data_IF_711706147033
#
_entry.id   IF_711706147033
#
_cell.length_a   1.000
_cell.length_b   1.000
_cell.length_c   1.000
_cell.angle_alpha   90.00
_cell.angle_beta   90.00
_cell.angle_gamma   90.00
#
_symmetry.space_group_name_H-M   'P 1'
#
loop_
_entity.id
_entity.type
_entity.pdbx_description
1 polymer ?
#
# COMPACT_ATOMS: atom_id res chain seq x y z
N UNK A 1 -58.44 -35.40 45.59
CA UNK A 1 -59.16 -33.70 46.00
C UNK A 1 -58.21 -32.85 46.31
N UNK A 2 -57.78 -31.68 45.38
CA UNK A 2 -57.43 -30.62 45.96
C UNK A 2 -57.37 -29.25 46.58
N UNK A 3 -56.69 -28.97 47.40
CA UNK A 3 -56.96 -27.92 48.42
C UNK A 3 -56.50 -26.24 48.44
N UNK A 4 -56.48 -24.88 48.00
CA UNK A 4 -56.13 -23.98 47.97
C UNK A 4 -54.62 -23.67 48.68
N UNK A 5 -53.64 -23.76 48.35
CA UNK A 5 -52.29 -23.54 49.18
C UNK A 5 -52.62 -22.10 50.37
N UNK A 6 -52.94 -21.10 49.68
CA UNK A 6 -53.26 -20.06 49.68
C UNK A 6 -54.43 -20.04 51.50
N UNK A 7 -55.40 -20.49 51.05
CA UNK A 7 -57.18 -20.48 51.97
C UNK A 7 -57.17 -22.07 52.47
N UNK A 8 -56.82 -22.76 51.96
CA UNK A 8 -57.02 -23.94 52.31
C UNK A 8 -58.65 -24.13 52.18
N UNK A 9 -59.10 -23.72 51.22
CA UNK A 9 -60.56 -23.97 50.05
C UNK A 9 -60.58 -25.27 49.73
N UNK A 10 -61.39 -26.25 49.66
CA UNK A 10 -61.22 -27.27 48.75
C UNK A 10 -61.83 -27.08 47.21
N UNK A 11 -60.87 -27.62 46.22
CA UNK A 11 -61.01 -27.35 45.08
C UNK A 11 -61.86 -28.53 44.06
N UNK A 12 -62.54 -28.30 43.34
CA UNK A 12 -62.44 -29.72 42.11
C UNK A 12 -61.31 -29.98 41.07
N UNK A 13 -61.05 -30.47 40.38
CA UNK A 13 -59.78 -30.58 39.66
C UNK A 13 -59.41 -29.83 38.40
N UNK A 14 -60.45 -28.81 38.48
CA UNK A 14 -60.64 -28.15 37.05
C UNK A 14 -60.65 -26.16 37.32
N UNK A 15 -60.29 -25.99 38.43
CA UNK A 15 -60.91 -24.57 38.79
C UNK A 15 -59.10 -24.23 38.34
N UNK A 16 -58.96 -23.03 37.25
CA UNK A 16 -57.67 -22.95 37.42
C UNK A 16 -57.25 -21.51 38.14
N UNK A 17 -58.54 -20.79 38.71
CA UNK A 17 -57.87 -20.12 40.21
C UNK A 17 -59.25 -19.98 40.98
N UNK A 18 -58.64 -20.35 41.87
CA UNK A 18 -59.55 -20.21 43.65
C UNK A 18 -60.83 -19.06 43.56
N UNK A 19 -61.72 -19.92 43.73
CA UNK A 19 -63.07 -19.06 43.70
C UNK A 19 -63.00 -17.83 44.60
N UNK A 20 -62.36 -18.45 45.90
CA UNK A 20 -62.74 -18.11 47.01
C UNK A 20 -61.53 -16.61 47.54
N UNK A 21 -60.33 -17.16 46.97
CA UNK A 21 -59.32 -16.13 47.22
C UNK A 21 -58.74 -14.84 46.01
N UNK A 22 -59.25 -15.88 44.79
CA UNK A 22 -57.90 -15.24 43.59
C UNK A 22 -56.45 -15.73 43.31
N UNK A 23 -57.00 -16.76 44.16
CA UNK A 23 -55.08 -17.19 43.72
C UNK A 23 -54.73 -18.28 42.77
N UNK A 24 -54.08 -17.90 41.37
CA UNK A 24 -53.96 -18.73 40.29
C UNK A 24 -53.59 -20.04 40.71
N UNK A 25 -54.10 -21.27 40.47
CA UNK A 25 -53.34 -22.34 40.45
C UNK A 25 -52.45 -23.12 39.43
N UNK A 26 -51.06 -23.69 39.61
CA UNK A 26 -50.23 -23.62 38.34
C UNK A 26 -50.87 -24.78 37.74
N UNK A 27 -51.47 -24.66 36.73
CA UNK A 27 -51.70 -25.80 35.49
C UNK A 27 -50.36 -26.69 35.34
N UNK A 28 -51.17 -27.89 36.30
CA UNK A 28 -50.49 -29.05 35.58
C UNK A 28 -49.96 -29.88 34.09
N UNK A 29 -49.68 -29.00 33.09
CA UNK A 29 -49.19 -29.04 31.80
C UNK A 29 -48.44 -30.78 32.15
N UNK A 30 -49.03 -31.36 31.12
CA UNK A 30 -48.44 -32.75 31.15
C UNK A 30 -47.01 -33.01 30.70
N UNK A 31 -46.58 -33.55 31.09
CA UNK A 31 -44.88 -33.17 30.84
C UNK A 31 -44.69 -34.81 29.91
N UNK A 32 -44.38 -33.79 28.45
CA UNK A 32 -43.59 -34.43 27.86
C UNK A 32 -42.83 -33.78 26.74
N UNK A 33 -42.29 -32.35 27.05
CA UNK A 33 -41.74 -31.88 26.53
C UNK A 33 -40.89 -30.34 26.14
N UNK A 34 -40.04 -30.90 27.81
CA UNK A 34 -39.39 -29.39 28.38
C UNK A 34 -37.95 -30.34 28.64
N UNK A 35 -37.39 -31.70 28.68
CA UNK A 35 -36.35 -32.10 28.96
C UNK A 35 -34.88 -31.97 27.67
N UNK A 36 -35.62 -30.98 26.04
CA UNK A 36 -34.91 -31.58 25.27
C UNK A 36 -34.19 -30.22 24.58
N UNK A 37 -34.99 -28.91 25.10
CA UNK A 37 -34.30 -27.91 24.87
C UNK A 37 -32.73 -27.08 25.81
N UNK A 38 -32.56 -27.50 26.67
CA UNK A 38 -31.53 -27.36 27.66
C UNK A 38 -30.50 -27.70 27.21
N UNK A 39 -30.37 -29.35 27.18
CA UNK A 39 -29.25 -29.79 26.63
C UNK A 39 -28.24 -29.75 25.45
N UNK A 40 -29.04 -29.33 24.05
CA UNK A 40 -28.94 -28.61 22.92
C UNK A 40 -27.93 -27.50 23.06
N UNK A 41 -28.49 -26.52 23.60
CA UNK A 41 -28.03 -25.45 24.07
C UNK A 41 -25.75 -25.26 24.48
N UNK A 42 -26.32 -26.36 25.41
CA UNK A 42 -24.73 -26.45 26.06
C UNK A 42 -23.47 -27.70 25.49
N UNK A 43 -24.75 -28.21 24.53
CA UNK A 43 -23.62 -29.14 23.58
C UNK A 43 -22.79 -28.54 22.12
N UNK A 44 -23.84 -27.62 21.72
CA UNK A 44 -23.50 -26.80 20.59
C UNK A 44 -22.51 -25.75 21.08
N UNK A 45 -22.65 -25.51 21.76
CA UNK A 45 -21.30 -24.09 22.02
C UNK A 45 -19.60 -25.15 22.51
N UNK A 46 -19.67 -26.11 22.80
CA UNK A 46 -18.27 -27.18 23.03
C UNK A 46 -18.15 -27.56 21.57
N UNK A 47 -18.91 -28.44 20.49
CA UNK A 47 -18.78 -28.66 18.88
C UNK A 47 -18.24 -27.30 18.26
N UNK A 48 -18.51 -25.86 18.72
CA UNK A 48 -18.45 -24.77 17.47
C UNK A 48 -16.93 -24.13 18.00
N UNK A 49 -16.24 -24.85 19.09
CA UNK A 49 -14.82 -23.85 19.96
C UNK A 49 -13.90 -25.22 18.71
N UNK A 50 -13.97 -26.54 18.09
CA UNK A 50 -13.41 -26.74 16.97
C UNK A 50 -13.36 -26.79 15.88
N UNK A 51 -14.84 -26.39 15.55
CA UNK A 51 -15.11 -26.24 13.87
C UNK A 51 -14.18 -25.18 12.95
N UNK A 52 -13.56 -24.27 14.02
CA UNK A 52 -12.80 -23.08 13.23
C UNK A 52 -11.17 -23.35 12.84
N UNK A 53 -10.67 -24.60 13.15
CA UNK A 53 -9.28 -24.99 12.43
C UNK A 53 -9.54 -26.26 11.04
N UNK A 54 -10.39 -26.30 10.66
CA UNK A 54 -10.20 -26.36 8.86
C UNK A 54 -9.76 -25.14 8.29
N UNK A 55 -8.65 -25.40 8.67
CA UNK A 55 -7.85 -24.93 7.49
C UNK A 55 -7.96 -24.97 6.31
N UNK A 56 -8.89 -24.24 5.42
CA UNK A 56 -9.21 -24.96 4.11
C UNK A 56 -7.51 -24.88 3.46
N UNK A 57 -7.06 -25.97 2.71
CA UNK A 57 -5.99 -25.88 1.87
C UNK A 57 -6.75 -25.21 0.73
N UNK A 58 -6.60 -24.07 0.77
CA UNK A 58 -6.13 -23.03 -0.42
C UNK A 58 -5.35 -22.88 -0.58
N UNK A 59 -4.87 -23.59 -1.75
CA UNK A 59 -3.60 -23.53 -2.21
C UNK A 59 -3.22 -21.74 -2.57
N UNK A 60 -1.71 -21.47 -2.05
CA UNK A 60 -1.20 -19.99 -2.43
C UNK A 60 -1.76 -19.29 -3.80
N UNK A 61 -2.00 -20.37 -4.81
CA UNK A 61 -2.36 -19.79 -5.94
C UNK A 61 -3.67 -19.63 -6.08
N UNK A 62 -4.74 -20.02 -5.68
CA UNK A 62 -6.14 -19.72 -5.08
C UNK A 62 -6.31 -18.29 -4.13
N UNK A 63 -5.17 -17.94 -3.36
CA UNK A 63 -5.24 -16.78 -2.64
C UNK A 63 -4.74 -15.76 -3.57
N UNK A 64 -3.88 -16.08 -4.80
CA UNK A 64 -2.97 -15.00 -5.23
C UNK A 64 -4.48 -14.78 -6.66
N UNK A 65 -4.53 -15.06 -6.95
CA UNK A 65 -5.89 -15.66 -7.67
C UNK A 65 -6.90 -14.64 -7.48
N UNK A 66 -7.53 -14.88 -6.32
CA UNK A 66 -8.48 -14.18 -5.86
C UNK A 66 -8.10 -12.49 -4.92
N UNK A 67 -6.93 -12.66 -5.22
CA UNK A 67 -6.30 -10.97 -4.41
C UNK A 67 -6.00 -10.09 -6.06
N UNK A 68 -5.82 -11.08 -7.21
CA UNK A 68 -5.70 -10.98 -8.51
C UNK A 68 -6.88 -10.25 -8.77
N UNK A 69 -8.67 -10.84 -8.81
CA UNK A 69 -9.44 -10.47 -8.65
C UNK A 69 -10.09 -9.42 -8.48
N UNK A 70 -10.02 -8.97 -6.83
CA UNK A 70 -10.23 -7.83 -6.48
C UNK A 70 -8.83 -6.35 -6.74
N UNK A 71 -8.15 -6.62 -7.73
CA UNK A 71 -6.85 -5.47 -7.74
C UNK A 71 -7.35 -5.22 -8.94
N UNK A 72 -8.01 -5.28 -10.12
CA UNK A 72 -8.18 -5.18 -10.81
C UNK A 72 -7.36 -4.10 -11.86
N UNK A 73 -7.12 -2.49 -10.47
CA UNK A 73 -6.63 -1.36 -11.52
C UNK A 73 -5.48 -1.97 -11.12
N UNK A 74 -4.98 -2.83 -10.18
CA UNK A 74 -3.07 -2.76 -10.38
C UNK A 74 -2.78 -4.09 -11.87
N UNK A 75 -3.59 -4.77 -11.64
CA UNK A 75 -3.46 -5.88 -12.86
C UNK A 75 -3.63 -4.78 -14.09
N UNK A 76 -4.66 -3.71 -14.44
CA UNK A 76 -4.94 -3.46 -15.39
C UNK A 76 -2.96 -2.43 -16.11
N UNK A 77 -2.88 -2.21 -14.67
CA UNK A 77 -1.58 -1.18 -14.79
C UNK A 77 -0.47 -1.79 -15.11
N UNK A 78 0.04 -2.89 -14.38
CA UNK A 78 0.69 -3.85 -15.07
C UNK A 78 0.87 -4.25 -16.57
N UNK A 79 -0.61 -4.86 -17.19
CA UNK A 79 -0.80 -5.15 -18.23
C UNK A 79 -0.23 -4.23 -19.70
N UNK A 80 -1.03 -3.24 -19.02
CA UNK A 80 -0.45 -1.54 -19.79
C UNK A 80 0.94 -1.30 -19.69
N UNK A 81 2.06 -1.68 -18.72
CA UNK A 81 3.24 -2.10 -18.65
C UNK A 81 3.75 -2.58 -19.82
N UNK A 82 3.33 -3.65 -19.41
CA UNK A 82 3.81 -4.93 -20.15
C UNK A 82 3.83 -4.51 -21.60
N UNK A 83 2.32 -3.98 -22.28
CA UNK A 83 2.35 -3.53 -23.78
C UNK A 83 3.08 -2.40 -24.20
N UNK A 84 3.25 -1.59 -23.02
CA UNK A 84 4.55 -0.44 -23.42
C UNK A 84 5.72 -0.72 -23.80
N UNK A 85 6.21 -1.57 -22.72
CA UNK A 85 7.36 -2.18 -23.01
C UNK A 85 7.83 -3.16 -24.00
N UNK A 86 6.52 -3.88 -24.19
CA UNK A 86 7.05 -4.77 -25.80
C UNK A 86 6.66 -3.63 -27.15
N UNK A 87 6.04 -2.49 -27.04
CA UNK A 87 6.25 -1.76 -28.44
C UNK A 87 7.16 -1.10 -28.25
N UNK A 88 7.92 -0.39 -26.85
CA UNK A 88 9.19 0.54 -27.00
C UNK A 88 10.73 -0.28 -27.15
N UNK A 89 11.00 -1.21 -26.16
CA UNK A 89 11.82 -2.23 -25.51
C UNK A 89 11.90 -3.08 -26.63
N UNK A 90 11.62 -4.15 -27.65
CA UNK A 90 11.26 -5.16 -28.07
C UNK A 90 11.41 -6.18 -27.40
N UNK A 91 10.59 -7.02 -28.09
CA UNK A 91 9.42 -8.72 -27.36
C UNK A 91 10.82 -9.22 -26.43
N UNK A 92 11.76 -9.68 -26.58
CA UNK A 92 12.85 -10.12 -25.39
C UNK A 92 12.38 -9.27 -23.90
N UNK A 93 12.65 -8.46 -24.01
CA UNK A 93 12.84 -7.19 -23.08
C UNK A 93 11.80 -7.04 -21.98
N UNK A 94 10.67 -6.97 -23.18
CA UNK A 94 9.16 -7.60 -22.27
C UNK A 94 8.69 -8.47 -21.58
N UNK A 95 9.09 -9.68 -21.92
CA UNK A 95 9.14 -11.14 -21.84
C UNK A 95 9.67 -11.06 -20.18
N UNK A 96 10.71 -10.85 -20.33
CA UNK A 96 11.69 -10.64 -18.89
C UNK A 96 11.21 -9.60 -17.84
N UNK A 97 10.43 -8.52 -18.55
CA UNK A 97 9.85 -7.35 -17.28
C UNK A 97 8.67 -8.18 -16.76
N UNK A 98 7.82 -8.42 -17.95
CA UNK A 98 6.61 -9.41 -17.45
C UNK A 98 6.59 -10.62 -16.44
N UNK A 99 7.90 -11.49 -16.62
CA UNK A 99 8.13 -12.48 -15.61
C UNK A 99 8.44 -11.82 -14.33
N UNK A 100 9.22 -11.17 -14.45
CA UNK A 100 9.57 -9.82 -13.05
C UNK A 100 8.56 -9.81 -12.17
N UNK A 101 7.62 -8.65 -13.00
CA UNK A 101 6.27 -8.63 -12.51
C UNK A 101 5.62 -9.34 -11.59
N UNK A 102 5.26 -10.72 -12.59
CA UNK A 102 4.51 -11.95 -12.11
C UNK A 102 5.37 -12.28 -10.42
N UNK A 103 6.77 -12.55 -10.28
CA UNK A 103 7.57 -12.60 -9.39
C UNK A 103 7.47 -11.96 -8.22
N UNK A 104 7.59 -10.91 -8.60
CA UNK A 104 7.85 -9.92 -7.95
C UNK A 104 5.68 -9.40 -6.77
N UNK A 105 4.96 -9.62 -7.77
CA UNK A 105 3.76 -9.89 -7.58
C UNK A 105 3.12 -10.67 -6.76
N UNK A 106 4.11 -12.11 -6.95
CA UNK A 106 3.58 -13.09 -5.90
C UNK A 106 4.54 -12.94 -4.94
N UNK A 107 5.44 -12.34 -4.49
CA UNK A 107 6.43 -12.41 -3.34
C UNK A 107 5.45 -11.47 -2.62
N UNK A 108 4.95 -10.38 -2.94
CA UNK A 108 4.36 -8.41 -2.41
C UNK A 108 3.03 -9.60 -1.89
N UNK A 109 1.96 -10.63 -2.54
CA UNK A 109 1.16 -10.74 -2.18
C UNK A 109 1.45 -11.67 -0.93
N UNK A 110 1.88 -12.68 -0.99
CA UNK A 110 2.24 -13.70 0.12
C UNK A 110 3.45 -12.61 1.57
N UNK A 111 3.69 -11.33 1.45
CA UNK A 111 4.12 -10.70 2.81
C UNK A 111 3.27 -10.17 3.32
N UNK A 112 2.18 -9.25 1.96
CA UNK A 112 0.51 -8.87 2.83
C UNK A 112 0.00 -9.71 4.03
N UNK A 113 0.19 -10.75 3.73
CA UNK A 113 -0.64 -12.10 4.34
C UNK A 113 -0.25 -11.77 5.92
N UNK A 114 0.93 -12.11 6.39
CA UNK A 114 1.40 -12.43 7.18
C UNK A 114 1.57 -11.41 8.65
N UNK A 115 1.31 -10.09 8.27
CA UNK A 115 1.49 -8.87 9.37
C UNK A 115 -0.06 -8.29 9.97
N UNK A 116 -0.59 -8.17 8.99
CA UNK A 116 -2.25 -7.82 9.23
C UNK A 116 -3.18 -8.62 9.84
N UNK A 117 -3.19 -10.11 9.70
CA UNK A 117 -3.91 -10.69 10.41
C UNK A 117 -3.40 -10.96 11.72
N UNK A 118 -1.55 -11.03 11.95
CA UNK A 118 -1.15 -11.13 13.07
C UNK A 118 -1.53 -10.06 14.61
N UNK A 119 -1.54 -8.82 13.62
CA UNK A 119 -2.13 -7.62 14.44
C UNK A 119 -3.51 -7.36 14.58
N UNK A 120 -4.10 -8.01 13.73
CA UNK A 120 -6.04 -7.88 14.02
C UNK A 120 -6.32 -9.00 15.00
N UNK A 121 -5.20 -9.87 14.83
CA UNK A 121 -5.73 -11.33 15.73
C UNK A 121 -5.32 -10.91 17.60
N UNK A 122 -4.40 -10.32 17.78
CA UNK A 122 -3.67 -9.64 18.62
C UNK A 122 -4.75 -8.46 19.13
N UNK A 123 -5.20 -7.37 18.86
CA UNK A 123 -6.70 -6.80 19.00
C UNK A 123 -7.86 -7.58 19.14
N UNK A 124 -8.32 -8.32 18.50
CA UNK A 124 -9.24 -8.92 19.16
C UNK A 124 -9.07 -9.90 20.04
N UNK A 125 -7.84 -10.50 20.45
CA UNK A 125 -7.80 -10.81 21.91
C UNK A 125 -7.84 -10.02 22.91
N UNK A 126 -7.74 -8.88 22.74
CA UNK A 126 -7.68 -7.53 23.66
C UNK A 126 -9.03 -7.44 24.34
N UNK A 127 -9.95 -7.38 22.65
CA UNK A 127 -11.37 -7.72 23.29
C UNK A 127 -11.96 -7.99 24.17
N UNK A 128 -11.55 -9.06 23.13
CA UNK A 128 -12.31 -10.69 23.98
C UNK A 128 -12.03 -10.41 25.68
N UNK A 129 -10.76 -10.62 26.16
CA UNK A 129 -10.38 -10.65 27.36
C UNK A 129 -10.82 -9.20 28.10
N UNK A 130 -11.52 -8.22 27.87
CA UNK A 130 -11.70 -7.17 27.60
C UNK A 130 -13.35 -7.14 28.61
N UNK A 131 -14.03 -8.15 27.37
CA UNK A 131 -15.66 -8.56 27.67
C UNK A 131 -15.41 -9.28 28.51
N UNK A 132 -15.02 -10.65 28.86
CA UNK A 132 -14.56 -11.39 29.92
C UNK A 132 -14.27 -10.75 31.33
N UNK A 133 -13.54 -9.93 31.61
CA UNK A 133 -13.19 -9.21 32.58
C UNK A 133 -14.20 -8.47 33.20
N UNK A 134 -15.00 -7.63 32.04
CA UNK A 134 -16.04 -6.78 32.23
C UNK A 134 -17.56 -8.08 32.91
N UNK A 135 -17.93 -9.04 32.26
CA UNK A 135 -18.46 -9.86 32.78
C UNK A 135 -18.47 -10.57 34.16
N UNK A 136 -16.86 -10.87 33.89
CA UNK A 136 -17.25 -11.41 35.33
C UNK A 136 -16.83 -10.32 36.79
N UNK A 137 -16.93 -9.58 36.29
CA UNK A 137 -17.19 -7.95 37.57
C UNK A 137 -18.20 -7.82 38.06
N UNK A 138 -19.10 -7.40 36.60
CA UNK A 138 -20.36 -7.52 36.79
C UNK A 138 -21.37 -9.20 37.88
N UNK A 139 -20.95 -10.26 37.48
CA UNK A 139 -20.82 -11.60 38.16
C UNK A 139 -20.50 -11.61 39.66
N UNK A 140 -19.50 -10.77 39.75
CA UNK A 140 -18.99 -10.77 40.85
C UNK A 140 -19.38 -9.55 42.13
N UNK A 141 -19.79 -8.57 41.66
CA UNK A 141 -20.87 -7.34 42.24
C UNK A 141 -21.98 -8.12 42.49
N UNK A 142 -22.41 -8.95 41.70
CA UNK A 142 -24.20 -9.40 41.68
C UNK A 142 -23.99 -10.25 43.00
N UNK A 143 -22.95 -11.38 43.39
CA UNK A 143 -22.92 -11.86 44.26
C UNK A 143 -22.56 -11.33 45.53
N UNK A 144 -22.14 -9.74 45.92
CA UNK A 144 -21.69 -9.28 47.56
C UNK A 144 -22.90 -8.54 47.63
N UNK A 145 -23.51 -8.07 46.37
CA UNK A 145 -24.65 -6.99 46.45
C UNK A 145 -26.23 -7.25 47.19
N UNK A 146 -26.09 -8.33 48.13
CA UNK A 146 -27.20 -8.31 48.85
C UNK A 146 -26.71 -7.95 50.46
N UNK A 147 -26.26 -7.28 50.39
CA UNK A 147 -25.79 -5.82 51.79
C UNK A 147 -25.20 -4.32 51.13
N UNK A 148 -26.16 -3.93 51.65
CA UNK A 148 -26.24 -2.41 51.90
C UNK A 148 -25.79 -1.18 50.48
N UNK A 149 -26.80 -0.53 50.43
CA UNK A 149 -26.70 0.98 49.99
C UNK A 149 -26.15 0.89 48.70
N UNK A 150 -27.86 1.67 48.33
CA UNK A 150 -27.41 2.46 46.90
C UNK A 150 -26.86 3.61 46.72
N UNK A 151 -25.30 3.46 46.05
CA UNK A 151 -24.58 4.33 45.58
C UNK A 151 -24.88 4.74 43.88
N UNK A 152 -25.35 6.12 44.05
CA UNK A 152 -25.34 6.30 41.94
C UNK A 152 -23.80 5.89 41.34
N UNK A 153 -24.37 5.13 40.33
CA UNK A 153 -23.11 4.70 39.19
C UNK A 153 -22.40 6.07 38.55
N UNK A 154 -21.16 6.51 38.37
CA UNK A 154 -20.57 6.89 38.03
C UNK A 154 -20.38 6.47 36.27
N UNK A 155 -20.73 7.41 35.28
CA UNK A 155 -20.00 6.83 34.31
C UNK A 155 -19.10 6.63 33.67
N UNK A 156 -18.82 5.11 32.85
CA UNK A 156 -17.63 5.12 32.29
C UNK A 156 -16.88 6.15 31.12
N UNK A 157 -16.63 6.88 31.12
CA UNK A 157 -16.10 7.49 29.52
C UNK A 157 -15.36 6.73 28.82
N UNK A 158 -16.25 6.28 27.37
CA UNK A 158 -15.13 5.49 26.65
C UNK A 158 -13.99 6.78 26.23
N UNK A 159 -12.98 5.28 26.09
CA UNK A 159 -11.63 5.79 25.97
C UNK A 159 -11.59 6.81 24.47
N UNK A 160 -10.94 7.98 24.16
CA UNK A 160 -11.24 8.68 22.97
C UNK A 160 -9.52 8.17 22.27
N UNK A 161 -10.33 7.25 21.49
CA UNK A 161 -9.76 6.78 20.35
C UNK A 161 -8.67 8.03 19.74
N UNK A 162 -7.48 8.38 19.85
CA UNK A 162 -6.88 9.25 19.18
C UNK A 162 -6.53 8.59 17.88
N UNK A 163 -6.98 9.07 17.22
CA UNK A 163 -6.90 8.79 15.32
C UNK A 163 -5.53 9.65 15.20
N UNK A 164 -4.17 8.62 15.00
CA UNK A 164 -3.15 8.76 14.58
C UNK A 164 -3.03 9.76 13.29
N UNK A 165 -3.53 11.00 13.57
CA UNK A 165 -3.16 11.33 12.03
C UNK A 165 -1.72 10.92 11.27
N UNK A 166 -2.05 10.29 10.25
CA UNK A 166 -0.55 10.00 9.57
C UNK A 166 -0.68 11.25 8.50
N UNK A 167 -0.58 12.23 8.93
CA UNK A 167 -0.14 13.80 7.88
C UNK A 167 1.29 13.09 7.56
N UNK A 168 1.16 12.22 6.53
CA UNK A 168 2.27 12.10 5.56
C UNK A 168 2.26 13.03 4.51
N UNK A 169 2.31 14.06 4.49
CA UNK A 169 2.34 15.40 3.47
C UNK A 169 3.58 14.69 2.46
N UNK A 170 2.79 14.27 1.65
CA UNK A 170 3.89 13.24 0.53
C UNK A 170 4.63 14.65 0.16
N UNK A 171 5.73 14.32 -0.39
CA UNK A 171 6.87 15.19 -0.82
C UNK A 171 6.18 15.14 -2.10
N UNK A 172 4.99 15.60 -2.82
CA UNK A 172 4.44 15.93 -4.10
C UNK A 172 5.79 16.75 -5.19
N UNK A 173 6.57 17.53 -4.55
CA UNK A 173 7.62 18.24 -5.38
C UNK A 173 8.33 17.60 -6.13
N UNK A 174 9.16 16.32 -5.11
CA UNK A 174 9.61 15.75 -5.68
C UNK A 174 9.27 14.42 -7.07
N UNK A 175 8.47 13.89 -7.12
CA UNK A 175 7.59 13.55 -8.20
C UNK A 175 7.32 14.14 -9.24
N UNK A 176 7.38 15.57 -9.25
CA UNK A 176 6.98 16.89 -10.11
C UNK A 176 8.11 16.96 -10.84
N UNK A 177 9.71 17.38 -9.65
CA UNK A 177 10.80 17.37 -10.59
C UNK A 177 11.32 16.28 -11.71
N UNK A 178 11.09 15.32 -10.97
CA UNK A 178 10.93 13.77 -11.77
C UNK A 178 10.48 13.78 -12.75
N UNK A 179 9.48 14.18 -12.90
CA UNK A 179 8.60 14.21 -14.06
C UNK A 179 8.86 15.27 -15.17
N UNK A 180 9.41 16.29 -14.70
CA UNK A 180 10.17 17.39 -15.04
C UNK A 180 11.31 16.52 -15.78
N UNK A 181 12.40 16.51 -15.29
CA UNK A 181 13.09 15.91 -15.26
C UNK A 181 13.56 14.90 -16.23
N UNK A 182 12.46 14.12 -16.59
CA UNK A 182 12.14 13.01 -17.82
C UNK A 182 11.49 13.37 -18.81
N UNK A 183 10.98 13.75 -18.63
CA UNK A 183 10.29 15.32 -20.17
C UNK A 183 11.31 15.94 -20.90
N UNK A 184 12.14 16.64 -19.93
CA UNK A 184 12.86 17.32 -20.48
C UNK A 184 14.53 16.70 -21.05
N UNK A 185 14.75 15.80 -20.64
CA UNK A 185 15.78 14.81 -21.63
C UNK A 185 15.23 14.30 -22.56
N UNK A 186 13.75 13.56 -22.58
CA UNK A 186 13.49 12.90 -23.67
C UNK A 186 12.15 13.67 -24.96
N UNK A 187 11.80 14.61 -24.62
CA UNK A 187 11.07 15.28 -25.71
C UNK A 187 11.21 17.18 -25.37
N UNK A 188 12.10 17.18 -25.99
CA UNK A 188 12.92 18.65 -25.83
C UNK A 188 11.65 19.10 -26.85
N UNK A 189 11.59 18.66 -28.13
CA UNK A 189 10.29 19.30 -28.69
C UNK A 189 8.49 19.44 -28.74
N UNK A 190 8.66 18.97 -27.04
CA UNK A 190 7.39 19.36 -26.38
C UNK A 190 7.59 20.82 -25.99
N UNK A 191 9.42 20.75 -25.24
CA UNK A 191 8.93 22.18 -24.51
C UNK A 191 9.33 23.31 -25.89
N UNK A 192 10.10 22.92 -26.77
CA UNK A 192 10.49 24.16 -27.88
C UNK A 192 9.01 24.32 -29.05
N UNK A 193 8.06 23.44 -28.79
CA UNK A 193 7.05 24.04 -30.25
C UNK A 193 6.28 24.77 -28.80
N UNK A 194 6.00 24.75 -27.87
CA UNK A 194 5.09 25.17 -26.74
C UNK A 194 5.35 26.46 -26.34
N UNK A 195 4.23 27.30 -25.73
CA UNK A 195 3.86 28.45 -25.46
C UNK A 195 4.90 29.15 -24.43
N UNK A 196 5.06 27.76 -23.80
CA UNK A 196 6.04 28.12 -22.81
C UNK A 196 7.70 27.94 -22.94
N UNK A 197 8.27 27.03 -24.28
CA UNK A 197 9.94 27.50 -25.15
C UNK A 197 9.87 28.42 -25.57
N UNK A 198 8.61 29.47 -26.05
CA UNK A 198 8.96 30.79 -26.94
C UNK A 198 8.78 31.39 -25.62
N UNK A 199 8.20 31.54 -24.66
CA UNK A 199 8.00 32.55 -23.51
C UNK A 199 9.81 32.78 -22.66
N UNK A 200 10.45 31.09 -22.68
CA UNK A 200 11.78 31.21 -22.18
C UNK A 200 12.77 31.14 -22.96
N UNK A 201 12.73 31.82 -24.46
CA UNK A 201 13.65 31.72 -25.65
C UNK A 201 14.37 30.64 -25.74
N UNK A 202 13.78 29.35 -25.73
CA UNK A 202 14.30 27.87 -25.84
C UNK A 202 13.86 27.55 -27.11
N UNK A 203 13.35 28.25 -27.82
CA UNK A 203 12.94 28.30 -29.52
C UNK A 203 13.98 28.02 -30.39
N UNK A 204 15.51 28.51 -29.79
CA UNK A 204 16.68 27.80 -30.88
C UNK A 204 16.85 26.88 -31.47
N UNK A 205 16.33 26.92 -32.44
CA UNK A 205 16.21 25.32 -33.26
C UNK A 205 17.71 24.67 -33.62
N UNK A 206 18.83 24.98 -32.76
CA UNK A 206 19.99 24.62 -33.28
C UNK A 206 20.53 23.51 -31.84
N UNK A 207 19.93 23.58 -31.02
CA UNK A 207 20.82 22.82 -29.77
C UNK A 207 20.01 21.64 -29.45
N UNK A 208 20.82 20.33 -29.79
CA UNK A 208 20.53 19.41 -29.41
C UNK A 208 19.91 19.06 -27.92
N UNK A 209 19.23 18.38 -27.86
CA UNK A 209 18.42 17.92 -26.48
C UNK A 209 19.72 17.22 -26.09
N UNK A 210 20.05 17.03 -24.37
CA UNK A 210 20.75 16.12 -23.90
C UNK A 210 21.24 14.95 -24.23
N UNK A 211 19.36 14.35 -24.67
CA UNK A 211 19.30 12.84 -25.15
C UNK A 211 20.27 12.58 -26.78
N UNK A 212 19.53 13.90 -27.86
CA UNK A 212 20.42 13.48 -28.74
C UNK A 212 22.23 13.97 -28.88
N UNK A 213 22.09 14.97 -27.90
CA UNK A 213 23.64 15.16 -27.80
C UNK A 213 24.59 13.71 -27.38
N UNK A 214 24.09 12.62 -26.20
CA UNK A 214 24.62 11.45 -25.73
C UNK A 214 24.10 10.71 -26.93
N UNK A 215 23.23 10.55 -27.60
CA UNK A 215 23.33 9.53 -28.55
C UNK A 215 24.44 9.76 -29.69
N UNK A 216 24.61 11.06 -30.22
CA UNK A 216 25.52 11.52 -30.80
C UNK A 216 27.00 11.32 -30.66
N UNK A 217 27.26 11.39 -28.94
CA UNK A 217 28.64 11.31 -28.33
C UNK A 217 28.64 9.62 -28.82
N UNK A 218 27.86 8.73 -28.16
CA UNK A 218 27.73 7.21 -28.32
C UNK A 218 27.77 6.80 -29.49
N UNK A 219 26.96 7.61 -31.26
CA UNK A 219 27.23 7.05 -32.50
C UNK A 219 29.02 7.34 -32.73
N UNK A 220 29.50 8.38 -32.16
CA UNK A 220 30.95 8.62 -32.36
C UNK A 220 31.85 8.03 -31.49
N UNK A 221 31.67 7.51 -30.50
CA UNK A 221 32.31 6.59 -29.60
C UNK A 221 32.57 5.41 -30.71
N UNK A 222 31.32 4.92 -31.35
CA UNK A 222 31.08 3.60 -31.58
C UNK A 222 32.04 3.66 -32.87
N UNK A 223 32.10 5.01 -33.85
CA UNK A 223 32.99 5.09 -34.73
C UNK A 223 34.24 5.02 -34.66
N UNK A 224 35.12 5.72 -33.51
CA UNK A 224 36.46 5.84 -33.92
C UNK A 224 37.14 4.83 -33.13
N UNK A 225 36.11 4.00 -32.18
CA UNK A 225 36.61 2.89 -31.62
C UNK A 225 36.16 1.38 -31.77
N UNK A 226 35.60 1.11 -33.06
CA UNK A 226 34.51 0.31 -33.47
C UNK A 226 34.32 -0.56 -32.48
N UNK A 227 33.30 0.01 -31.48
CA UNK A 227 32.41 -0.20 -30.23
C UNK A 227 30.98 -0.55 -30.81
N UNK A 228 30.11 -1.93 -30.67
CA UNK A 228 28.85 -1.89 -31.08
C UNK A 228 28.20 -1.41 -30.14
N UNK A 229 27.83 -0.54 -29.26
CA UNK A 229 27.02 -0.35 -28.13
C UNK A 229 25.92 0.33 -28.59
N UNK A 230 24.62 -0.41 -28.41
CA UNK A 230 23.68 0.57 -28.90
C UNK A 230 22.92 1.97 -28.43
N UNK A 231 22.74 2.66 -29.52
CA UNK A 231 22.79 4.16 -29.40
C UNK A 231 21.56 4.46 -28.35
N UNK A 232 20.64 3.85 -28.39
CA UNK A 232 19.23 3.53 -27.17
C UNK A 232 19.63 3.53 -25.74
N UNK A 233 20.44 2.82 -25.70
CA UNK A 233 20.84 2.26 -23.98
C UNK A 233 21.55 4.02 -23.27
N UNK A 234 21.81 4.40 -24.23
CA UNK A 234 22.21 5.51 -23.62
C UNK A 234 20.92 6.73 -23.09
N UNK A 235 19.64 6.09 -23.88
CA UNK A 235 18.52 6.96 -23.38
C UNK A 235 18.25 5.71 -22.02
N UNK A 236 17.96 5.20 -22.59
CA UNK A 236 17.44 4.00 -21.20
C UNK A 236 18.11 4.54 -19.91
N UNK A 237 19.60 4.93 -20.04
CA UNK A 237 20.20 5.08 -18.71
C UNK A 237 19.78 6.54 -18.13
N UNK A 238 19.78 7.24 -18.94
CA UNK A 238 19.16 8.62 -18.70
C UNK A 238 17.83 8.29 -17.85
N UNK A 239 16.27 7.79 -18.01
CA UNK A 239 15.57 7.92 -18.06
C UNK A 239 15.49 6.85 -16.62
N UNK A 240 16.33 5.87 -16.49
CA UNK A 240 16.56 5.03 -15.24
C UNK A 240 16.91 5.40 -13.63
N UNK A 241 17.49 6.43 -13.55
CA UNK A 241 17.32 7.60 -12.36
C UNK A 241 16.11 8.34 -12.01
N UNK A 242 15.33 9.42 -12.67
CA UNK A 242 14.39 9.73 -12.78
C UNK A 242 12.89 8.21 -12.44
N UNK A 243 13.05 7.55 -13.18
CA UNK A 243 12.40 6.33 -12.91
C UNK A 243 12.39 6.01 -11.67
N UNK A 244 12.91 5.55 -11.11
CA UNK A 244 13.44 5.02 -9.62
C UNK A 244 12.72 6.01 -8.48
N UNK A 245 13.52 7.27 -8.79
CA UNK A 245 12.82 8.64 -8.14
C UNK A 245 10.88 8.36 -7.98
N UNK A 246 10.71 8.60 -8.47
CA UNK A 246 9.32 8.49 -8.80
C UNK A 246 8.21 6.85 -8.61
N UNK A 247 9.02 6.01 -8.65
CA UNK A 247 8.90 4.61 -8.10
C UNK A 247 8.82 5.07 -6.44
N UNK A 248 10.15 5.58 -5.82
CA UNK A 248 10.50 5.58 -4.67
C UNK A 248 9.43 6.43 -4.42
N UNK A 249 8.84 7.72 -4.72
CA UNK A 249 8.39 8.58 -4.08
C UNK A 249 6.80 8.37 -3.34
N UNK A 250 6.35 7.27 -4.83
CA UNK A 250 4.90 7.07 -4.62
C UNK A 250 5.11 5.84 -3.49
N UNK A 251 5.94 5.59 -2.98
CA UNK A 251 6.33 4.20 -1.86
C UNK A 251 5.77 4.77 -0.47
N UNK A 252 4.69 4.72 0.47
CA UNK A 252 4.63 5.18 1.80
C UNK A 252 5.60 4.48 2.99
N UNK A 253 6.50 3.50 2.21
CA UNK A 253 7.43 3.20 3.25
C UNK A 253 8.52 3.46 3.58
N UNK A 254 9.54 2.96 4.30
CA UNK A 254 10.65 3.01 4.33
C UNK A 254 11.86 2.46 3.72
N UNK A 255 11.33 1.86 2.80
CA UNK A 255 11.69 1.43 1.56
C UNK A 255 12.01 2.04 0.23
N UNK A 256 10.89 2.95 0.28
CA UNK A 256 10.42 4.01 -0.75
C UNK A 256 11.12 5.14 -0.66
N UNK A 257 11.42 5.56 0.44
CA UNK A 257 12.26 6.78 0.73
C UNK A 257 13.45 6.21 0.66
N UNK A 258 14.02 5.05 0.70
CA UNK A 258 15.62 4.61 0.66
C UNK A 258 15.75 4.48 -0.97
N UNK A 259 14.68 3.86 -1.67
CA UNK A 259 14.54 3.65 -3.34
C UNK A 259 14.57 4.93 -3.98
N UNK A 260 14.17 6.27 -3.45
CA UNK A 260 14.21 7.26 -3.96
C UNK A 260 15.64 8.20 -3.67
N UNK A 261 15.69 8.24 -2.46
CA UNK A 261 17.12 8.60 -2.23
C UNK A 261 18.38 8.10 -3.64
N UNK A 262 18.54 6.78 -3.45
CA UNK A 262 19.10 5.93 -4.63
C UNK A 262 19.13 6.71 -5.84
N UNK A 263 17.47 6.34 -6.34
CA UNK A 263 17.57 6.88 -7.70
C UNK A 263 18.05 8.37 -7.82
N UNK A 264 17.57 9.00 -6.80
CA UNK A 264 18.18 10.40 -7.26
C UNK A 264 20.03 10.37 -7.25
N UNK A 265 20.49 9.77 -6.33
CA UNK A 265 21.89 9.41 -6.74
C UNK A 265 22.25 8.92 -7.57
N UNK A 266 21.56 7.85 -8.14
CA UNK A 266 21.53 6.94 -9.86
C UNK A 266 21.46 8.38 -11.19
N UNK A 267 20.76 9.27 -10.35
CA UNK A 267 20.34 10.14 -11.55
C UNK A 267 21.35 10.86 -11.91
N UNK A 268 22.35 11.38 -10.27
CA UNK A 268 23.08 12.50 -10.79
C UNK A 268 24.20 11.77 -11.11
N UNK A 269 24.94 10.54 -10.92
CA UNK A 269 26.07 10.09 -11.36
C UNK A 269 25.68 10.06 -12.62
N UNK A 270 24.30 9.20 -13.49
CA UNK A 270 24.56 9.16 -14.63
C UNK A 270 24.05 10.64 -15.43
N UNK A 271 23.68 11.68 -15.40
CA UNK A 271 23.33 12.76 -15.74
C UNK A 271 25.18 13.58 -15.91
N UNK A 272 25.72 13.71 -14.62
CA UNK A 272 26.89 14.44 -14.41
C UNK A 272 27.94 13.77 -15.32
N UNK A 273 28.15 12.16 -14.85
CA UNK A 273 28.75 10.70 -15.47
C UNK A 273 28.50 11.28 -17.00
N UNK A 274 27.34 11.28 -17.87
CA UNK A 274 27.22 11.57 -19.31
C UNK A 274 27.95 12.67 -20.00
N UNK A 275 28.04 13.81 -18.78
CA UNK A 275 28.44 15.30 -19.46
C UNK A 275 29.75 15.43 -19.35
N UNK A 276 30.36 14.46 -18.40
CA UNK A 276 32.00 14.45 -18.17
C UNK A 276 32.79 13.25 -19.34
N UNK A 277 31.72 12.33 -19.59
CA UNK A 277 32.23 11.80 -21.10
C UNK A 277 32.16 12.10 -22.39
N UNK A 278 31.19 12.71 -22.36
CA UNK A 278 30.70 13.58 -23.80
C UNK A 278 31.74 15.13 -23.52
N UNK A 279 32.00 15.57 -22.73
CA UNK A 279 33.05 16.28 -22.25
C UNK A 279 34.60 15.99 -23.12
N UNK A 280 34.80 14.55 -22.77
CA UNK A 280 36.35 13.91 -22.89
C UNK A 280 36.03 13.65 -23.95
N UNK A 281 34.94 12.70 -24.58
CA UNK A 281 34.96 12.84 -26.09
C UNK A 281 34.96 14.16 -26.77
N UNK A 282 34.38 15.03 -26.66
CA UNK A 282 34.61 16.37 -27.51
C UNK A 282 36.18 16.98 -27.28
N UNK A 283 36.79 16.65 -26.19
CA UNK A 283 38.30 17.32 -25.92
C UNK A 283 38.90 16.20 -27.03
N UNK A 284 39.08 15.19 -26.51
CA UNK A 284 39.80 14.25 -27.96
C UNK A 284 39.26 14.19 -29.47
N UNK A 285 37.97 14.44 -29.71
CA UNK A 285 37.91 14.29 -31.22
C UNK A 285 37.91 16.07 -31.60
N UNK A 286 38.13 17.29 -31.03
CA UNK A 286 38.71 18.20 -31.20
C UNK A 286 39.85 17.93 -31.62
N UNK A 287 40.85 17.39 -31.24
CA UNK A 287 42.58 17.21 -31.48
C UNK A 287 42.74 16.35 -32.79
N UNK A 288 41.91 15.86 -33.39
CA UNK A 288 41.64 15.30 -34.65
C UNK A 288 40.94 15.53 -36.06
N UNK A 289 39.58 16.02 -35.39
CA UNK A 289 38.69 17.36 -36.36
C UNK A 289 38.41 17.81 -36.13
N UNK A 290 38.12 19.01 -36.89
CA UNK A 290 37.48 20.17 -36.49
C UNK A 290 36.02 19.74 -35.99
N UNK A 291 35.60 19.36 -35.20
CA UNK A 291 34.10 19.01 -34.91
C UNK A 291 33.56 20.24 -34.33
N UNK A 292 32.31 20.99 -34.62
CA UNK A 292 31.60 22.02 -34.28
C UNK A 292 31.84 21.89 -32.31
N UNK A 293 31.87 22.74 -31.73
CA UNK A 293 32.10 23.45 -30.31
C UNK A 293 30.47 22.46 -29.94
N UNK A 294 30.00 22.14 -29.54
CA UNK A 294 28.81 21.09 -28.44
C UNK A 294 28.63 22.12 -27.57
N UNK A 295 28.19 23.11 -27.37
CA UNK A 295 27.50 24.05 -26.34
C UNK A 295 26.09 23.08 -25.83
N UNK A 296 26.06 22.68 -24.58
CA UNK A 296 24.85 21.99 -23.67
C UNK A 296 23.43 23.50 -24.50
N UNK A 297 22.68 22.72 -24.26
CA UNK A 297 21.73 23.30 -24.49
C UNK A 297 20.60 23.93 -23.23
N UNK A 298 19.77 24.61 -23.18
CA UNK A 298 18.76 25.33 -22.00
C UNK A 298 18.31 24.00 -21.70
N UNK A 299 17.74 23.23 -22.51
CA UNK A 299 16.84 22.28 -21.69
C UNK A 299 18.01 21.13 -20.68
N UNK A 300 19.65 21.04 -21.21
CA UNK A 300 20.36 20.18 -20.81
C UNK A 300 20.80 20.68 -19.54
N UNK A 301 20.76 22.33 -19.25
CA UNK A 301 21.25 23.13 -18.17
C UNK A 301 19.82 22.68 -16.93
N UNK A 302 18.38 22.91 -17.37
CA UNK A 302 17.63 22.49 -16.68
C UNK A 302 17.72 21.17 -16.11
N UNK A 303 17.66 20.24 -17.00
CA UNK A 303 17.89 18.56 -16.59
C UNK A 303 18.73 18.49 -15.73
N UNK A 304 20.33 18.97 -15.42
CA UNK A 304 20.99 18.90 -14.83
C UNK A 304 20.58 19.80 -13.85
N UNK A 305 20.44 20.83 -13.12
CA UNK A 305 19.77 22.06 -12.10
C UNK A 305 18.42 21.13 -11.82
N UNK A 306 17.39 20.40 -12.26
CA UNK A 306 16.49 19.78 -11.87
C UNK A 306 16.81 18.30 -10.94
N UNK A 307 17.54 17.45 -11.29
CA UNK A 307 18.57 16.27 -10.67
C UNK A 307 19.37 16.68 -9.25
N UNK A 308 20.05 17.85 -9.41
CA UNK A 308 20.49 18.27 -8.72
C UNK A 308 19.63 18.96 -7.15
N UNK A 309 18.63 19.78 -7.81
CA UNK A 309 17.68 19.71 -6.60
C UNK A 309 16.71 19.00 -5.94
N UNK A 310 16.42 17.56 -7.22
CA UNK A 310 15.81 16.08 -6.65
C UNK A 310 16.87 15.64 -5.67
N UNK A 311 18.19 15.65 -5.71
CA UNK A 311 18.82 15.22 -4.57
C UNK A 311 18.95 15.77 -3.37
N UNK A 312 19.08 17.44 -3.56
CA UNK A 312 19.10 17.98 -2.13
C UNK A 312 17.57 17.97 -1.71
N UNK A 313 16.59 18.14 -2.10
CA UNK A 313 15.36 17.66 -1.70
C UNK A 313 14.99 16.22 -0.83
N UNK A 314 15.51 15.39 -1.44
CA UNK A 314 15.68 13.73 -0.97
C UNK A 314 16.64 13.77 -0.02
N UNK A 315 17.39 14.57 0.31
CA UNK A 315 18.22 14.66 1.70
C UNK A 315 17.97 15.25 2.68
N UNK A 316 17.31 16.23 2.34
CA UNK A 316 16.65 17.19 3.30
C UNK A 316 15.61 16.62 4.02
N UNK A 317 14.43 15.21 2.97
CA UNK A 317 13.58 15.19 3.61
C UNK A 317 13.87 13.90 4.73
N UNK A 318 15.24 13.52 3.78
CA UNK A 318 16.08 12.51 5.04
C UNK A 318 16.33 12.62 6.27
N UNK A 319 16.89 14.32 6.44
CA UNK A 319 17.62 14.62 7.61
C UNK A 319 16.54 14.80 8.47
N UNK A 320 15.23 15.50 8.03
CA UNK A 320 13.75 16.12 9.02
C UNK A 320 13.10 14.29 9.27
N UNK A 321 13.52 13.35 9.48
CA UNK A 321 13.05 12.41 10.11
C UNK A 321 13.91 11.77 11.10
N UNK A 322 14.99 12.18 11.07
CA UNK A 322 16.32 11.79 12.06
C UNK A 322 16.11 12.70 13.39
#
# INVERSE_FOLDING_TARGET
MKYCPNCGFKLASDYKVCPQCGYHLPQKKSATAAVTKEIKSQHLSRVQAHQHQQAPLTSPLLQYLNWLKHNLITVSLVVLLVILTYIYVGKIISVVVAIGMIIWGYIFANHQAAPLDAKLKLMFRHVEHEEETKVQRVLNTKTNTKVRDATIPVPVQPPKYQTVKTTSRRSWIVSFLAIITWSTSYWPGFFADNSLGVAIGWNSPTVPSLSQMIRQAIMYLNFNFHLQINPSLGLWLLALGPVIVLLGSLMPSRFGRKLAVRGAIVSVIVYLGGLAILKMALSWGSRYLQLPTVNLGSSGYVAIFCVILMLILTIIAKYRQR
#
